data_IF_744566909430
#
_entry.id   IF_744566909430
#
_cell.length_a   1.000
_cell.length_b   1.000
_cell.length_c   1.000
_cell.angle_alpha   90.00
_cell.angle_beta   90.00
_cell.angle_gamma   90.00
#
_symmetry.space_group_name_H-M   'P 1'
#
loop_
_entity.id
_entity.type
_entity.pdbx_description
1 polymer ?
#
# COMPACT_ATOMS: atom_id res chain seq x y z
N UNK A 1 4.52 -2.42 3.38
CA UNK A 1 4.35 -0.77 3.62
C UNK A 1 6.05 -0.71 4.40
N UNK A 2 6.05 -1.82 5.47
CA UNK A 2 7.06 -1.67 6.30
C UNK A 2 9.06 -0.84 6.11
N UNK A 3 9.25 -0.72 7.28
CA UNK A 3 10.29 -0.32 6.69
C UNK A 3 11.38 -1.22 6.63
N UNK A 4 11.42 -2.89 6.51
CA UNK A 4 12.23 -3.33 6.14
C UNK A 4 11.86 -3.81 4.97
N UNK A 5 10.47 -3.65 4.30
CA UNK A 5 10.05 -4.10 2.97
C UNK A 5 10.32 -2.89 2.17
N UNK A 6 10.64 -1.51 2.73
CA UNK A 6 11.46 -0.58 2.42
C UNK A 6 13.29 -0.97 2.07
N UNK A 7 13.47 -1.23 2.64
CA UNK A 7 15.35 -1.83 2.76
C UNK A 7 15.34 -3.21 1.81
N UNK A 8 14.31 -4.13 1.52
CA UNK A 8 14.75 -5.12 1.23
C UNK A 8 14.38 -5.07 -0.09
N UNK A 9 13.62 -3.98 -0.49
CA UNK A 9 13.35 -3.47 -2.12
C UNK A 9 14.24 -2.76 -2.15
N UNK A 10 14.70 -1.84 -1.64
CA UNK A 10 15.98 -1.21 -2.33
C UNK A 10 17.06 -1.75 -2.31
N UNK A 11 17.12 -3.40 -2.00
CA UNK A 11 18.75 -4.05 -1.51
C UNK A 11 18.23 -4.54 -3.15
N UNK A 12 17.37 -4.91 -3.39
CA UNK A 12 16.85 -5.90 -5.04
C UNK A 12 16.75 -5.03 -5.51
N UNK A 13 16.59 -3.81 -6.34
CA UNK A 13 16.99 -1.97 -6.92
C UNK A 13 18.34 -2.34 -7.21
N UNK A 14 19.49 -2.46 -6.27
CA UNK A 14 20.76 -2.37 -5.87
C UNK A 14 21.55 -3.70 -6.69
N UNK A 15 20.50 -4.32 -5.90
CA UNK A 15 21.43 -5.89 -6.40
C UNK A 15 21.25 -6.02 -8.34
N UNK A 16 19.81 -6.08 -8.48
CA UNK A 16 19.47 -5.89 -10.01
C UNK A 16 19.94 -4.68 -10.92
N UNK A 17 20.19 -3.23 -10.49
CA UNK A 17 21.39 -2.75 -10.80
C UNK A 17 22.63 -2.57 -11.39
N UNK A 18 23.17 -3.60 -10.28
CA UNK A 18 24.51 -4.27 -10.60
C UNK A 18 24.82 -5.28 -11.51
N UNK A 19 23.60 -6.17 -11.40
CA UNK A 19 23.33 -7.20 -12.80
C UNK A 19 23.66 -7.04 -14.00
N UNK A 20 21.96 -5.81 -13.99
CA UNK A 20 22.67 -5.07 -15.20
C UNK A 20 23.75 -4.39 -15.53
N UNK A 21 24.37 -3.63 -15.47
CA UNK A 21 25.46 -3.42 -15.28
C UNK A 21 26.69 -4.10 -15.90
N UNK A 22 26.20 -5.04 -15.02
CA UNK A 22 27.52 -6.35 -16.08
C UNK A 22 27.06 -6.88 -17.46
N UNK A 23 25.78 -7.15 -17.66
CA UNK A 23 25.75 -7.82 -18.50
C UNK A 23 26.08 -6.94 -19.99
N UNK A 24 26.06 -7.93 -21.00
CA UNK A 24 26.51 -7.46 -22.50
C UNK A 24 25.21 -6.99 -23.12
N UNK A 25 25.60 -5.86 -24.02
CA UNK A 25 24.73 -4.95 -24.80
C UNK A 25 24.80 -5.63 -26.15
N UNK A 26 24.00 -6.44 -26.64
CA UNK A 26 24.24 -7.54 -27.49
C UNK A 26 23.37 -6.99 -29.32
N UNK A 27 22.59 -5.68 -29.05
CA UNK A 27 21.87 -4.93 -30.37
C UNK A 27 21.09 -3.62 -29.28
N UNK A 28 20.86 -3.17 -30.57
CA UNK A 28 20.21 -1.85 -29.87
C UNK A 28 18.71 -1.29 -29.26
N UNK A 29 18.30 -2.93 -29.10
CA UNK A 29 16.99 -2.80 -28.01
C UNK A 29 17.45 -3.08 -27.07
N UNK A 30 18.50 -4.00 -26.65
CA UNK A 30 19.37 -4.07 -25.79
C UNK A 30 19.78 -2.69 -24.55
N UNK A 31 20.37 -2.22 -25.33
CA UNK A 31 20.94 -0.93 -24.77
C UNK A 31 19.46 -0.09 -24.69
N UNK A 32 19.04 0.51 -25.27
CA UNK A 32 17.51 0.64 -24.92
C UNK A 32 17.05 0.49 -23.85
N UNK A 33 16.59 -0.82 -24.01
CA UNK A 33 15.99 -1.47 -22.63
C UNK A 33 17.05 -1.32 -21.19
N UNK A 34 18.21 -1.33 -21.15
CA UNK A 34 18.94 -1.43 -20.24
C UNK A 34 19.57 0.03 -19.78
N UNK A 35 19.22 0.97 -21.06
CA UNK A 35 19.23 2.77 -20.20
C UNK A 35 18.20 2.93 -19.22
N UNK A 36 16.86 2.35 -20.14
CA UNK A 36 15.29 2.41 -19.08
C UNK A 36 15.51 1.67 -17.90
N UNK A 37 15.99 1.13 -17.33
CA UNK A 37 15.68 -0.13 -16.43
C UNK A 37 17.02 0.30 -15.73
N UNK A 38 18.09 1.10 -16.21
CA UNK A 38 19.09 1.46 -15.11
C UNK A 38 18.38 3.15 -14.49
N UNK A 39 17.91 3.53 -15.68
CA UNK A 39 17.52 5.32 -15.26
C UNK A 39 16.32 5.14 -14.43
N UNK A 40 14.95 3.66 -14.19
CA UNK A 40 14.59 3.63 -12.92
C UNK A 40 14.53 3.18 -12.02
N UNK A 41 15.66 2.33 -12.13
CA UNK A 41 16.45 2.06 -10.81
C UNK A 41 17.08 2.98 -10.08
N UNK A 42 18.19 3.74 -10.58
CA UNK A 42 18.68 5.08 -10.02
C UNK A 42 17.62 6.02 -9.74
N UNK A 43 16.66 5.89 -9.88
CA UNK A 43 15.30 7.14 -9.46
C UNK A 43 14.68 6.81 -8.79
N UNK A 44 14.59 5.26 -8.43
CA UNK A 44 14.16 4.75 -7.28
C UNK A 44 15.01 4.79 -5.76
N UNK A 45 16.05 4.72 -6.55
CA UNK A 45 17.46 4.92 -5.53
C UNK A 45 18.08 5.89 -4.75
N UNK A 46 17.55 7.06 -5.54
CA UNK A 46 17.94 8.25 -5.66
C UNK A 46 16.47 8.74 -4.59
N UNK A 47 15.45 8.59 -4.76
CA UNK A 47 14.43 9.20 -3.95
C UNK A 47 14.56 8.02 -2.50
N UNK A 48 14.56 6.87 -2.30
CA UNK A 48 15.30 6.25 -1.15
C UNK A 48 16.24 6.63 -0.20
N UNK A 49 17.70 7.49 -0.88
CA UNK A 49 18.31 8.32 -0.05
C UNK A 49 18.03 8.99 -0.17
N UNK A 50 17.09 10.33 -0.32
CA UNK A 50 16.70 11.18 0.13
C UNK A 50 15.57 11.21 1.06
N UNK A 51 15.26 9.52 1.55
CA UNK A 51 13.88 9.64 2.56
C UNK A 51 12.50 9.88 1.96
N UNK A 52 12.46 10.23 0.63
CA UNK A 52 10.81 10.61 -0.16
C UNK A 52 9.92 9.79 -0.15
N UNK A 53 10.55 8.30 -0.27
CA UNK A 53 10.31 6.86 -0.44
C UNK A 53 8.82 6.62 1.16
N UNK A 54 10.42 6.97 2.27
CA UNK A 54 9.49 6.69 3.20
C UNK A 54 8.29 7.62 4.03
N UNK A 55 8.23 8.84 3.02
CA UNK A 55 7.25 9.51 4.06
C UNK A 55 6.18 9.79 2.85
N UNK A 56 6.08 9.31 1.68
CA UNK A 56 4.85 9.14 0.71
C UNK A 56 3.55 9.19 1.40
N UNK A 57 3.05 9.99 1.34
CA UNK A 57 1.57 10.11 1.58
C UNK A 57 1.22 11.23 0.40
N UNK A 58 -0.25 10.92 -0.03
CA UNK A 58 -1.08 11.92 -1.10
C UNK A 58 -2.17 11.24 -1.03
N UNK A 59 -2.96 12.22 -1.57
CA UNK A 59 -4.50 11.99 -2.01
C UNK A 59 -4.73 11.19 -3.35
N UNK A 60 -3.61 10.86 -4.32
CA UNK A 60 -3.68 10.38 -5.48
C UNK A 60 -2.44 9.32 -5.70
N UNK A 61 -1.47 8.76 -5.03
CA UNK A 61 -0.88 8.08 -5.51
C UNK A 61 0.01 7.66 -4.11
N UNK A 62 -0.26 7.10 -3.46
CA UNK A 62 0.91 6.58 -2.07
C UNK A 62 0.35 5.08 -1.47
N UNK A 63 1.17 4.44 -0.60
CA UNK A 63 0.52 3.33 -0.40
C UNK A 63 -1.13 3.34 0.25
N UNK A 64 -1.18 4.36 0.95
CA UNK A 64 -2.40 4.72 1.41
C UNK A 64 -3.58 4.02 0.46
N UNK A 65 -3.76 4.86 -0.61
CA UNK A 65 -4.95 4.48 -1.44
C UNK A 65 -4.00 3.08 -2.09
N UNK A 66 -3.01 2.52 -2.39
CA UNK A 66 -2.73 1.42 -3.02
C UNK A 66 -3.61 0.01 -2.26
N UNK A 67 -3.23 0.12 -1.08
CA UNK A 67 -4.25 -1.08 -0.78
C UNK A 67 -4.92 -1.53 -0.47
N UNK A 68 -6.21 -0.11 -0.84
CA UNK A 68 -7.72 -0.39 -1.02
C UNK A 68 -7.78 -0.89 -2.45
N UNK A 69 -7.11 0.16 -3.09
CA UNK A 69 -7.55 0.32 -5.18
C UNK A 69 -7.05 -1.41 -5.58
N UNK A 70 -6.43 -1.87 -5.14
CA UNK A 70 -6.56 -3.23 -5.44
C UNK A 70 -7.37 -4.31 -5.68
N UNK A 71 -8.51 -4.00 -4.86
CA UNK A 71 -9.57 -4.56 -4.44
C UNK A 71 -10.58 -4.30 -5.64
N UNK A 72 -10.64 -2.86 -6.66
CA UNK A 72 -11.39 -2.97 -7.53
C UNK A 72 -10.60 -3.39 -8.83
N UNK A 73 -9.97 -4.11 -8.90
CA UNK A 73 -9.08 -4.94 -10.40
C UNK A 73 -9.45 -6.49 -10.12
N UNK A 74 -9.43 -7.20 -8.81
CA UNK A 74 -9.55 -8.11 -8.03
C UNK A 74 -10.77 -8.72 -8.91
N UNK A 75 -11.21 -10.21 -10.47
CA UNK A 75 -12.46 -10.83 -10.46
C UNK A 75 -13.07 -11.26 -8.94
N UNK A 76 -14.14 -11.49 -9.65
CA UNK A 76 -15.07 -12.00 -8.94
C UNK A 76 -16.06 -12.98 -9.17
N UNK A 77 -15.85 -13.52 -10.51
CA UNK A 77 -16.80 -14.57 -11.01
C UNK A 77 -17.16 -16.20 -10.44
N UNK A 78 -15.82 -16.36 -9.89
CA UNK A 78 -15.98 -17.66 -8.95
C UNK A 78 -15.81 -17.88 -7.62
N UNK A 79 -16.03 -18.82 -6.67
CA UNK A 79 -15.71 -19.17 -5.29
C UNK A 79 -13.93 -18.72 -5.10
N UNK A 80 -12.75 -19.13 -5.82
CA UNK A 80 -11.61 -19.17 -5.94
C UNK A 80 -11.37 -17.37 -5.94
N UNK A 81 -12.19 -16.86 -6.86
CA UNK A 81 -11.43 -15.23 -6.63
C UNK A 81 -12.06 -14.17 -5.50
N UNK A 82 -13.13 -15.05 -4.45
CA UNK A 82 -13.33 -15.10 -3.14
C UNK A 82 -12.65 -15.21 -1.62
N UNK A 83 -12.29 -16.10 -2.51
CA UNK A 83 -10.95 -17.04 -1.56
C UNK A 83 -9.53 -15.91 -1.86
N UNK A 84 -9.41 -15.46 -3.21
CA UNK A 84 -8.24 -15.09 -3.05
C UNK A 84 -8.58 -12.94 -2.54
N UNK A 85 -9.86 -12.79 -2.60
CA UNK A 85 -10.47 -11.46 -1.77
C UNK A 85 -10.38 -11.39 -0.45
N UNK A 86 -10.27 -12.71 0.31
CA UNK A 86 -10.32 -13.00 1.57
C UNK A 86 -9.27 -13.21 2.30
N UNK A 87 -7.76 -13.49 1.26
CA UNK A 87 -6.74 -13.84 1.51
C UNK A 87 -6.04 -12.55 2.15
N UNK A 88 -6.12 -11.42 0.43
CA UNK A 88 -5.61 -10.25 0.54
C UNK A 88 -6.33 -9.45 1.83
N UNK A 89 -7.97 -9.66 2.09
CA UNK A 89 -8.42 -8.50 2.92
C UNK A 89 -7.40 -9.13 4.49
N UNK A 90 -7.07 -9.91 4.78
CA UNK A 90 -6.83 -10.60 5.80
C UNK A 90 -5.17 -9.87 6.17
N UNK A 91 -4.71 -9.47 5.10
CA UNK A 91 -3.22 -9.09 4.94
C UNK A 91 -3.42 -7.66 5.32
N UNK A 92 -4.90 -6.98 5.13
CA UNK A 92 -4.61 -5.17 4.65
C UNK A 92 -4.28 -4.65 6.42
N UNK A 93 -4.97 -5.30 7.39
CA UNK A 93 -4.31 -4.38 8.60
C UNK A 93 -2.61 -4.48 8.97
N UNK A 94 -1.72 -5.54 8.79
CA UNK A 94 -0.47 -5.79 8.52
C UNK A 94 0.16 -4.37 7.62
N UNK A 95 -0.76 -4.37 5.95
CA UNK A 95 -0.32 -3.29 5.09
C UNK A 95 -0.08 -2.10 6.14
N UNK A 96 -1.45 -1.70 6.47
CA UNK A 96 -1.72 -0.19 7.15
C UNK A 96 -0.33 -0.15 8.18
N UNK A 97 -0.27 -1.37 9.10
CA UNK A 97 0.73 -1.07 10.48
C UNK A 97 1.78 -1.02 9.70
N UNK A 98 2.42 -1.31 8.64
CA UNK A 98 3.48 -1.21 8.39
C UNK A 98 3.67 0.21 7.34
N UNK A 99 2.26 0.42 6.65
CA UNK A 99 2.62 2.04 6.62
C UNK A 99 2.88 3.06 7.82
N UNK A 100 2.35 2.84 8.42
CA UNK A 100 1.93 3.48 10.27
C UNK A 100 3.97 3.48 10.46
N UNK A 101 4.47 2.51 10.58
CA UNK A 101 5.93 2.59 11.13
C UNK A 101 6.93 3.27 10.35
N UNK A 102 6.73 3.03 8.80
CA UNK A 102 7.77 3.78 7.07
C UNK A 102 7.07 5.72 7.49
N UNK A 103 6.19 5.67 8.54
CA UNK A 103 6.14 7.40 8.46
C UNK A 103 6.07 7.73 9.54
N UNK A 104 6.24 7.17 10.48
CA UNK A 104 6.65 6.91 12.24
C UNK A 104 8.24 7.08 12.34
N UNK A 105 9.02 6.23 11.28
CA UNK A 105 10.23 6.49 10.61
C UNK A 105 10.65 7.75 9.75
N UNK A 106 10.20 8.11 9.36
CA UNK A 106 10.05 9.51 8.58
C UNK A 106 10.64 10.90 9.30
N UNK A 107 9.40 10.44 10.10
CA UNK A 107 9.12 11.72 11.00
C UNK A 107 10.39 11.81 12.21
N UNK A 108 10.79 10.48 12.66
CA UNK A 108 11.38 10.75 13.78
C UNK A 108 13.17 11.03 13.02
N UNK A 109 12.69 10.91 11.65
CA UNK A 109 14.26 11.52 11.10
C UNK A 109 14.49 12.91 10.33
N UNK A 110 13.21 13.64 11.20
CA UNK A 110 13.13 14.93 10.49
C UNK A 110 12.59 15.34 9.29
N UNK A 111 11.95 14.00 8.95
CA UNK A 111 11.03 14.15 7.25
C UNK A 111 9.43 13.55 7.20
N UNK A 112 8.83 14.41 8.48
CA UNK A 112 7.53 14.30 8.24
C UNK A 112 6.55 14.34 6.92
N UNK A 113 5.71 13.96 6.53
CA UNK A 113 4.50 14.00 4.85
C UNK A 113 3.97 15.14 5.37
N UNK A 114 3.45 15.91 4.53
CA UNK A 114 3.12 17.44 4.57
C UNK A 114 1.19 17.27 5.13
N UNK A 115 1.40 17.68 6.19
CA UNK A 115 -0.09 17.89 7.16
C UNK A 115 -0.90 17.74 6.57
N UNK A 116 -1.41 18.90 5.33
CA UNK A 116 -2.35 18.76 4.62
C UNK A 116 -2.91 17.45 3.34
N UNK A 117 -1.60 16.67 3.52
CA UNK A 117 -2.19 15.24 3.05
C UNK A 117 -2.00 14.43 3.89
N UNK A 118 -1.64 14.31 5.20
CA UNK A 118 -2.12 13.39 6.19
C UNK A 118 -3.26 13.87 6.31
N UNK A 119 -3.64 14.85 6.87
CA UNK A 119 -5.53 15.29 6.97
C UNK A 119 -6.44 14.80 5.82
N UNK A 120 -5.88 15.15 4.56
CA UNK A 120 -6.61 14.42 3.48
C UNK A 120 -7.05 13.22 3.50
N UNK A 121 -5.78 12.08 3.42
CA UNK A 121 -5.85 10.67 3.37
C UNK A 121 -6.20 10.02 5.21
N UNK A 122 -6.38 11.00 6.30
CA UNK A 122 -7.18 10.46 7.24
C UNK A 122 -8.74 10.71 6.78
N UNK A 123 -9.00 11.94 6.32
CA UNK A 123 -10.58 11.81 5.93
C UNK A 123 -10.73 10.32 4.75
N UNK A 124 -9.59 10.20 3.88
CA UNK A 124 -10.40 8.88 3.11
C UNK A 124 -10.86 8.00 3.91
N UNK A 125 -9.23 7.45 4.89
CA UNK A 125 -9.44 6.59 5.89
C UNK A 125 -10.63 5.87 6.04
N UNK A 126 -11.25 7.12 6.96
CA UNK A 126 -12.29 7.68 7.44
C UNK A 126 -13.58 7.11 6.85
N UNK A 127 -13.74 7.69 6.07
CA UNK A 127 -14.68 7.30 4.84
C UNK A 127 -14.66 5.42 4.16
N UNK A 128 -13.39 5.45 3.83
CA UNK A 128 -13.33 3.46 3.84
C UNK A 128 -13.78 2.79 4.81
N UNK A 129 -13.21 3.55 6.10
CA UNK A 129 -13.73 2.72 7.31
C UNK A 129 -14.81 2.74 7.51
N UNK A 130 -16.09 3.54 6.83
CA UNK A 130 -17.29 3.31 7.39
C UNK A 130 -17.72 4.89 8.39
N UNK A 131 -16.27 5.30 8.52
CA UNK A 131 -16.65 6.77 9.78
C UNK A 131 -17.62 7.76 9.30
N UNK A 132 -17.56 8.13 8.16
CA UNK A 132 -18.68 8.23 7.43
C UNK A 132 -19.90 8.48 7.16
N UNK A 133 -20.71 7.91 7.94
CA UNK A 133 -21.92 7.78 7.74
C UNK A 133 -22.65 6.77 7.24
N UNK A 134 -21.69 5.68 6.61
CA UNK A 134 -22.12 5.19 5.08
C UNK A 134 -21.08 3.78 5.63
N UNK A 135 -21.83 2.24 5.12
CA UNK A 135 -21.02 1.27 5.27
C UNK A 135 -19.28 1.12 4.97
N UNK A 136 -18.21 0.44 5.23
CA UNK A 136 -17.00 0.89 5.33
C UNK A 136 -17.21 0.16 3.67
N UNK A 137 -15.68 0.60 2.63
CA UNK A 137 -15.61 -0.09 1.97
C UNK A 137 -15.66 -1.69 1.66
N UNK A 138 -14.84 -2.18 2.45
CA UNK A 138 -14.66 -3.70 2.95
C UNK A 138 -16.02 -4.09 3.12
N UNK A 139 -17.23 -3.71 3.82
CA UNK A 139 -18.26 -3.91 3.96
C UNK A 139 -19.18 -4.56 2.94
N UNK A 140 -18.96 -3.10 2.00
CA UNK A 140 -19.77 -3.27 0.57
C UNK A 140 -19.12 -3.93 -0.48
N UNK A 141 -17.73 -4.32 -0.30
CA UNK A 141 -17.21 -5.21 -1.09
C UNK A 141 -17.56 -6.63 -0.82
N UNK A 142 -17.74 -6.86 0.16
CA UNK A 142 -18.07 -8.70 1.14
C UNK A 142 -19.54 -8.81 0.59
N UNK A 143 -20.26 -7.96 0.65
CA UNK A 143 -21.57 -7.55 0.41
C UNK A 143 -22.24 -8.22 -0.80
N UNK A 144 -21.16 -8.41 -1.87
CA UNK A 144 -21.03 -8.70 -3.52
C UNK A 144 -21.08 -9.94 -3.19
N UNK A 145 -20.25 -10.73 -2.55
CA UNK A 145 -20.11 -11.93 -2.51
C UNK A 145 -21.63 -13.23 -2.98
N UNK A 146 -21.97 -14.14 -4.05
CA UNK A 146 -23.28 -14.59 -4.01
C UNK A 146 -23.60 -15.47 -3.04
N UNK A 147 -22.34 -15.98 -2.01
CA UNK A 147 -22.92 -17.23 -1.43
C UNK A 147 -22.40 -18.31 -2.00
N UNK A 148 -22.96 -19.17 -1.09
CA UNK A 148 -22.65 -20.86 -1.62
C UNK A 148 -21.90 -21.25 -0.89
N UNK A 149 -20.85 -21.05 -0.11
CA UNK A 149 -20.16 -21.38 1.30
C UNK A 149 -19.88 -20.35 2.27
N UNK A 150 -20.74 -20.90 3.54
CA UNK A 150 -21.09 -20.14 4.51
C UNK A 150 -19.82 -19.98 5.67
N UNK A 151 -18.65 -20.82 5.40
CA UNK A 151 -17.45 -20.56 5.74
C UNK A 151 -16.44 -19.82 5.46
N UNK A 152 -16.49 -19.67 3.92
CA UNK A 152 -15.89 -18.57 2.93
C UNK A 152 -16.63 -16.83 3.31
N UNK A 153 -18.20 -16.86 3.50
CA UNK A 153 -19.09 -16.00 3.99
C UNK A 153 -18.56 -15.81 5.03
N UNK A 154 -18.47 -16.24 6.33
CA UNK A 154 -17.53 -16.07 8.04
C UNK A 154 -16.25 -15.21 7.66
N UNK A 155 -15.43 -15.85 6.79
CA UNK A 155 -14.21 -15.38 6.14
C UNK A 155 -13.93 -13.91 5.57
N UNK A 156 -14.70 -13.86 5.01
CA UNK A 156 -14.86 -12.52 4.40
C UNK A 156 -15.30 -11.39 5.07
N UNK A 157 -16.46 -11.64 5.97
CA UNK A 157 -17.19 -10.71 7.13
C UNK A 157 -16.05 -10.29 8.27
N UNK A 158 -15.36 -11.53 8.55
CA UNK A 158 -14.43 -10.90 9.28
C UNK A 158 -13.01 -10.76 9.24
N UNK A 159 -12.89 -10.67 7.52
CA UNK A 159 -11.28 -10.05 7.61
C UNK A 159 -11.85 -8.49 7.36
N UNK A 160 -13.15 -8.54 6.50
CA UNK A 160 -13.77 -7.02 6.00
C UNK A 160 -13.61 -6.02 7.23
N UNK A 161 -14.03 -6.72 8.27
CA UNK A 161 -14.24 -5.59 9.71
C UNK A 161 -12.92 -5.18 10.06
N UNK A 162 -11.98 -6.60 10.13
CA UNK A 162 -10.37 -6.15 10.54
C UNK A 162 -9.93 -4.93 9.46
N UNK A 163 -10.34 -5.57 8.43
CA UNK A 163 -9.64 -4.42 7.48
C UNK A 163 -10.05 -3.05 7.58
N UNK A 164 -11.30 -2.48 7.62
CA UNK A 164 -12.13 -1.56 8.29
C UNK A 164 -11.57 -0.61 9.52
N UNK A 165 -11.41 -1.37 10.76
CA UNK A 165 -11.10 -1.21 11.77
C UNK A 165 -9.26 -0.76 11.99
N UNK A 166 -8.98 -1.31 11.15
CA UNK A 166 -7.22 -1.19 10.34
C UNK A 166 -7.37 0.47 9.98
N UNK A 167 -8.07 0.76 8.72
CA UNK A 167 -8.52 2.12 8.10
C UNK A 167 -8.98 3.10 9.28
N UNK A 168 -9.64 3.09 10.07
CA UNK A 168 -10.43 3.04 11.18
C UNK A 168 -9.15 3.56 12.25
N UNK A 169 -8.64 3.25 12.90
CA UNK A 169 -7.73 3.43 13.55
C UNK A 169 -6.15 4.18 12.89
N UNK A 170 -6.12 4.12 11.86
CA UNK A 170 -4.79 4.78 11.33
C UNK A 170 -5.39 5.86 10.74
N UNK A 171 -6.50 6.33 10.61
CA UNK A 171 -7.18 7.58 10.25
C UNK A 171 -7.09 8.19 11.75
N UNK A 172 -7.45 7.89 12.60
CA UNK A 172 -7.74 8.55 13.78
C UNK A 172 -6.15 9.04 14.09
N UNK A 173 -4.95 8.10 14.05
CA UNK A 173 -3.84 8.31 14.36
C UNK A 173 -3.47 8.77 13.68
N UNK A 174 -3.35 9.82 11.97
CA UNK A 174 -2.76 10.10 11.17
C UNK A 174 -3.38 11.09 11.72
N UNK A 175 -4.55 11.92 12.27
CA UNK A 175 -5.50 13.21 12.61
C UNK A 175 -5.01 13.74 13.60
N UNK A 176 -4.73 12.87 14.76
CA UNK A 176 -4.59 13.31 15.73
C UNK A 176 -3.09 13.14 16.72
N UNK A 177 -2.43 12.32 15.80
CA UNK A 177 -1.14 12.00 16.35
C UNK A 177 0.08 12.88 15.15
N UNK A 178 -0.04 12.14 13.86
CA UNK A 178 0.85 12.54 12.91
C UNK A 178 0.59 13.95 12.61
N UNK A 179 -0.64 14.38 12.15
CA UNK A 179 -0.85 15.73 11.63
C UNK A 179 -0.42 17.37 12.39
N UNK A 180 -0.09 16.81 14.03
CA UNK A 180 0.15 17.69 14.57
C UNK A 180 1.87 18.19 14.67
N UNK A 181 2.39 16.82 14.40
CA UNK A 181 4.46 16.77 13.98
C UNK A 181 4.65 17.66 12.93
#
# INVERSE_FOLDING_TARGET
YSPDGVVSRRDLDRSTLRELRSLRVENGRDGVTAAVLAEWLESRLALDDSGETQRTLCVLGSPWQSIRQVFDLMPRQSERDWETIATRLERVPGSVLGLRASLEESTQRGLPPARRQVLACAEQGATWAGQSGRPSFFAELVAKYPGGDDALRRRLDGAARRASEAYATASDWLRDELAPV
#
